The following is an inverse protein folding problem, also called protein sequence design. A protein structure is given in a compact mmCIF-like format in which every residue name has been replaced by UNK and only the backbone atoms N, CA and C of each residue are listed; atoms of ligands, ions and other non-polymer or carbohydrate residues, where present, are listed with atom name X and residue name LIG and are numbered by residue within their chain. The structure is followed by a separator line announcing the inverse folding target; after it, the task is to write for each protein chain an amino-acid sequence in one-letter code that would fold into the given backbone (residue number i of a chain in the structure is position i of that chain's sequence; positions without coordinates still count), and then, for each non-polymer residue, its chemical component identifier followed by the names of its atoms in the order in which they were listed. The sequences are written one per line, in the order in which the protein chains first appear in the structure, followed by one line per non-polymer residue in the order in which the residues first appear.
data_IF_184890245593
#
_entry.id   IF_184890245593
#
_cell.length_a   1.000
_cell.length_b   1.000
_cell.length_c   1.000
_cell.angle_alpha   90.00
_cell.angle_beta   90.00
_cell.angle_gamma   90.00
#
_symmetry.space_group_name_H-M   'P 1'
#
loop_
_entity.id
_entity.type
_entity.pdbx_description
1 polymer ?
#
# COMPACT_ATOMS: atom_id res chain seq x y z
N UNK A 1 -57.24 15.24 48.30
CA UNK A 1 -56.58 16.16 47.89
C UNK A 1 -55.03 16.34 48.01
N UNK A 2 -54.88 14.84 48.75
CA UNK A 2 -53.02 14.55 49.47
C UNK A 2 -52.30 13.68 48.21
N UNK A 3 -53.58 12.97 47.56
CA UNK A 3 -53.62 11.73 46.80
C UNK A 3 -52.70 12.29 45.23
N UNK A 4 -53.85 13.47 44.89
CA UNK A 4 -53.30 13.97 43.35
C UNK A 4 -52.19 14.61 43.38
N UNK A 5 -51.36 14.96 43.78
CA UNK A 5 -50.26 15.65 43.99
C UNK A 5 -49.31 14.94 43.99
N UNK A 6 -49.34 13.29 44.78
CA UNK A 6 -48.36 12.59 44.80
C UNK A 6 -48.12 11.46 43.56
N UNK A 7 -49.30 11.52 42.68
CA UNK A 7 -48.88 11.20 41.34
C UNK A 7 -48.45 12.21 40.63
N UNK A 8 -49.12 13.77 40.07
CA UNK A 8 -48.37 14.65 39.28
C UNK A 8 -46.87 14.24 39.83
N UNK A 9 -46.34 14.38 40.89
CA UNK A 9 -44.66 14.59 41.31
C UNK A 9 -44.09 12.85 40.32
N UNK A 10 -44.73 11.83 40.88
CA UNK A 10 -44.46 10.65 40.09
C UNK A 10 -44.44 10.48 39.13
N UNK A 11 -45.17 11.09 38.16
CA UNK A 11 -45.81 10.79 36.45
C UNK A 11 -44.46 12.21 36.14
N UNK A 12 -44.11 13.37 36.98
CA UNK A 12 -43.26 14.39 36.15
C UNK A 12 -41.92 13.73 36.54
N UNK A 13 -41.53 12.68 37.81
CA UNK A 13 -40.08 12.57 37.58
C UNK A 13 -39.39 11.07 36.62
N UNK A 14 -40.89 10.62 36.13
CA UNK A 14 -41.13 9.41 35.18
C UNK A 14 -40.65 10.07 33.53
N UNK A 15 -41.38 10.91 33.70
CA UNK A 15 -41.60 11.91 32.33
C UNK A 15 -39.32 12.63 32.05
N UNK A 16 -39.52 13.48 33.12
CA UNK A 16 -37.88 13.78 33.06
C UNK A 16 -36.70 12.67 33.42
N UNK A 17 -36.78 11.29 33.43
CA UNK A 17 -35.64 10.36 33.26
C UNK A 17 -35.93 10.01 32.03
N UNK A 18 -37.22 9.39 31.76
CA UNK A 18 -37.88 9.53 29.89
C UNK A 18 -36.96 10.34 28.72
N UNK A 19 -37.32 11.83 29.52
CA UNK A 19 -36.48 13.09 28.29
C UNK A 19 -34.76 12.86 28.56
N UNK A 20 -34.20 12.60 29.40
CA UNK A 20 -32.97 12.15 29.89
C UNK A 20 -32.49 10.71 28.92
N UNK A 21 -33.21 9.97 28.66
CA UNK A 21 -32.86 8.52 28.08
C UNK A 21 -32.93 9.41 26.17
N UNK A 22 -33.89 10.36 25.84
CA UNK A 22 -33.39 10.35 24.71
C UNK A 22 -32.50 11.11 24.42
N UNK A 23 -32.34 11.82 25.00
CA UNK A 23 -31.01 13.13 25.00
C UNK A 23 -29.71 12.73 25.01
N UNK A 24 -29.28 10.89 25.20
CA UNK A 24 -28.04 10.42 25.12
C UNK A 24 -27.92 9.69 24.21
N UNK A 25 -29.60 9.45 23.56
CA UNK A 25 -29.20 8.63 22.25
C UNK A 25 -28.98 9.64 20.87
N UNK A 26 -29.63 10.91 21.53
CA UNK A 26 -29.01 12.18 20.25
C UNK A 26 -27.74 12.69 20.22
N UNK A 27 -27.06 12.13 21.30
CA UNK A 27 -25.47 12.50 21.16
C UNK A 27 -24.87 11.34 20.86
N UNK A 28 -25.31 10.55 20.57
CA UNK A 28 -24.28 9.19 19.64
C UNK A 28 -24.87 9.24 18.31
N UNK A 29 -25.30 9.44 17.42
CA UNK A 29 -25.38 9.59 16.18
C UNK A 29 -25.18 8.23 15.84
N UNK A 30 -25.66 7.35 15.04
CA UNK A 30 -25.59 5.95 14.62
C UNK A 30 -24.60 6.00 13.70
N UNK A 31 -24.09 7.37 13.01
CA UNK A 31 -23.01 7.30 12.35
C UNK A 31 -21.93 5.83 11.56
N UNK A 32 -22.46 5.38 10.84
CA UNK A 32 -22.02 4.52 10.51
C UNK A 32 -20.52 5.03 10.15
N UNK A 33 -19.97 4.99 10.65
CA UNK A 33 -18.41 5.64 10.13
C UNK A 33 -18.32 4.82 8.73
N UNK A 34 -18.11 5.54 7.39
CA UNK A 34 -17.97 4.62 5.83
C UNK A 34 -16.45 4.02 6.18
N UNK A 35 -16.43 2.83 5.69
CA UNK A 35 -15.44 1.87 5.68
C UNK A 35 -14.07 2.34 5.22
N UNK A 36 -14.28 3.67 4.52
CA UNK A 36 -12.93 4.82 4.35
C UNK A 36 -12.05 5.49 5.06
N UNK A 37 -12.85 5.72 6.31
CA UNK A 37 -12.69 6.40 7.23
C UNK A 37 -11.53 5.59 8.02
N UNK A 38 -11.65 4.35 7.71
CA UNK A 38 -10.33 3.15 9.00
C UNK A 38 -9.11 3.11 7.75
N UNK A 39 -9.41 3.60 6.50
CA UNK A 39 -7.74 3.70 5.88
C UNK A 39 -7.20 4.68 6.07
N UNK A 40 -5.62 3.93 6.49
CA UNK A 40 -4.51 4.42 6.87
C UNK A 40 -3.41 4.43 5.94
N UNK A 41 -2.66 5.58 5.41
CA UNK A 41 -1.79 5.55 4.61
C UNK A 41 -0.76 5.86 5.67
N UNK A 42 0.38 5.06 5.69
CA UNK A 42 1.23 5.54 6.46
C UNK A 42 2.73 5.31 5.23
N UNK A 43 3.51 6.11 5.66
CA UNK A 43 4.57 6.49 4.51
C UNK A 43 6.23 6.47 5.66
N UNK A 44 6.96 5.59 4.91
CA UNK A 44 8.41 5.55 5.90
C UNK A 44 9.47 6.07 4.83
N UNK A 45 10.26 6.50 5.84
CA UNK A 45 11.78 6.93 4.55
C UNK A 45 13.08 6.83 5.41
N UNK A 46 14.30 6.60 4.56
CA UNK A 46 15.17 6.60 5.15
C UNK A 46 15.68 8.40 5.03
N UNK A 47 16.42 9.65 5.97
CA UNK A 47 16.38 10.34 6.00
C UNK A 47 17.40 10.89 5.12
N UNK A 48 18.70 9.95 5.15
CA UNK A 48 20.41 9.94 4.76
C UNK A 48 20.32 10.00 3.12
N UNK A 49 18.95 8.77 2.57
CA UNK A 49 18.81 8.62 1.00
C UNK A 49 17.73 10.06 0.73
N UNK A 50 16.98 10.11 1.34
CA UNK A 50 16.01 11.10 0.88
C UNK A 50 16.97 12.62 0.94
N UNK A 51 18.13 12.80 1.68
CA UNK A 51 19.51 14.21 1.40
C UNK A 51 19.22 14.15 0.02
N UNK A 52 19.38 13.51 -0.96
CA UNK A 52 19.75 13.36 -2.05
C UNK A 52 18.40 12.44 -3.11
N UNK A 53 17.65 12.95 -3.05
CA UNK A 53 16.70 12.00 -3.49
C UNK A 53 16.66 11.22 -5.18
N UNK A 54 16.21 10.35 -5.39
CA UNK A 54 16.28 9.67 -6.61
C UNK A 54 15.41 10.49 -7.53
N UNK A 55 16.09 10.54 -8.74
CA UNK A 55 15.97 11.66 -10.16
C UNK A 55 15.41 10.74 -10.90
N UNK A 56 14.93 9.15 -10.93
CA UNK A 56 14.36 8.19 -11.55
C UNK A 56 13.93 6.69 -11.38
N UNK A 57 13.41 6.82 -11.81
CA UNK A 57 12.23 5.00 -10.99
C UNK A 57 12.13 4.31 -12.41
N UNK A 58 11.68 2.92 -11.95
CA UNK A 58 12.01 1.69 -12.54
C UNK A 58 10.32 1.30 -12.11
N UNK A 59 9.57 0.98 -12.38
CA UNK A 59 8.19 0.43 -11.73
C UNK A 59 8.19 -0.83 -12.35
N UNK A 60 8.20 -2.03 -10.89
CA UNK A 60 8.11 -3.08 -11.52
C UNK A 60 6.50 -3.36 -11.65
N UNK A 61 6.18 -3.82 -13.34
CA UNK A 61 4.66 -3.89 -13.66
C UNK A 61 4.29 -5.33 -13.15
N UNK A 62 3.70 -5.23 -12.08
CA UNK A 62 3.69 -6.81 -11.58
C UNK A 62 3.09 -6.52 -9.87
N UNK A 63 1.69 -6.49 -9.44
CA UNK A 63 1.43 -6.61 -7.93
C UNK A 63 1.77 -8.07 -7.39
N UNK A 64 2.44 -8.25 -6.68
CA UNK A 64 2.95 -9.32 -5.75
C UNK A 64 1.92 -9.65 -4.65
N UNK A 65 1.13 -10.71 -4.60
CA UNK A 65 0.40 -10.93 -3.54
C UNK A 65 1.10 -11.60 -2.61
N UNK A 66 0.83 -11.58 -1.33
CA UNK A 66 1.53 -11.77 -0.05
C UNK A 66 0.63 -12.41 0.70
N UNK A 67 0.61 -13.96 0.73
CA UNK A 67 -0.20 -15.06 0.91
C UNK A 67 0.36 -15.06 2.35
N UNK A 68 -0.57 -16.45 3.52
CA UNK A 68 0.20 -17.14 4.16
C UNK A 68 0.55 -18.33 3.46
N UNK A 69 1.72 -19.05 3.51
CA UNK A 69 2.42 -19.83 2.99
C UNK A 69 2.11 -21.16 3.69
N UNK A 70 1.37 -20.86 5.23
CA UNK A 70 1.41 -22.06 6.03
C UNK A 70 0.20 -22.34 6.34
N UNK A 71 -0.95 -21.38 6.46
CA UNK A 71 -2.07 -21.42 6.71
C UNK A 71 -2.43 -21.18 5.24
N UNK A 72 -3.72 -21.88 4.18
CA UNK A 72 -3.87 -20.90 3.39
C UNK A 72 -5.16 -20.80 3.60
N UNK A 73 -6.15 -21.72 4.55
CA UNK A 73 -7.80 -20.44 5.36
C UNK A 73 -7.17 -19.33 5.55
N UNK A 74 -6.13 -18.69 6.11
CA UNK A 74 -5.29 -17.35 6.07
C UNK A 74 -6.06 -16.52 4.70
N UNK A 75 -5.60 -17.08 4.01
CA UNK A 75 -5.53 -16.23 2.95
C UNK A 75 -7.19 -15.34 2.30
N UNK A 76 -6.92 -14.19 1.72
CA UNK A 76 -7.62 -13.94 0.78
C UNK A 76 -7.90 -14.00 -0.49
N UNK A 77 -8.81 -14.72 -0.96
CA UNK A 77 -9.30 -14.73 -2.11
C UNK A 77 -8.89 -13.09 -3.42
N UNK A 78 -8.22 -13.06 -4.05
CA UNK A 78 -7.99 -12.24 -4.87
C UNK A 78 -7.47 -12.63 -6.19
N UNK A 79 -7.97 -12.18 -7.07
CA UNK A 79 -7.75 -12.19 -8.64
C UNK A 79 -7.42 -11.16 -9.29
N UNK A 80 -6.58 -10.09 -8.88
CA UNK A 80 -6.29 -9.22 -9.82
C UNK A 80 -6.93 -8.28 -9.48
N UNK A 81 -8.54 -8.01 -8.90
CA UNK A 81 -8.97 -7.12 -9.18
C UNK A 81 -8.64 -5.41 -9.13
N UNK A 82 -8.02 -5.13 -8.08
CA UNK A 82 -7.49 -3.72 -8.27
C UNK A 82 -5.33 -3.77 -8.57
N UNK A 83 -5.28 -4.66 -9.38
CA UNK A 83 -3.74 -4.82 -9.67
C UNK A 83 -3.69 -3.64 -10.72
N UNK A 84 -4.44 -3.06 -11.98
CA UNK A 84 -4.49 -2.29 -12.93
C UNK A 84 -4.46 -0.95 -12.11
N UNK A 85 -5.34 -0.85 -11.33
CA UNK A 85 -5.41 0.61 -10.18
C UNK A 85 -4.35 0.69 -9.69
N UNK A 86 -3.54 -0.14 -9.00
CA UNK A 86 -2.04 -0.01 -7.85
C UNK A 86 -1.12 0.05 -9.45
N UNK A 87 -1.21 -0.41 -10.08
CA UNK A 87 0.18 -0.50 -11.00
C UNK A 87 0.07 1.25 -11.69
N UNK A 88 -1.08 1.70 -12.49
CA UNK A 88 -1.55 2.86 -13.19
C UNK A 88 -1.51 4.18 -12.32
N UNK A 89 -2.01 3.44 -11.36
CA UNK A 89 -2.04 5.30 -10.21
C UNK A 89 -0.64 5.50 -9.55
N UNK A 90 0.38 4.49 -9.03
CA UNK A 90 1.45 4.52 -9.09
C UNK A 90 2.34 5.06 -10.23
N UNK A 91 2.66 4.40 -11.78
CA UNK A 91 2.68 4.87 -12.58
C UNK A 91 2.70 6.57 -12.53
N UNK A 92 1.45 6.74 -12.56
CA UNK A 92 1.30 7.92 -12.74
C UNK A 92 1.56 8.99 -11.72
N UNK A 93 2.20 8.37 -10.35
CA UNK A 93 2.06 9.62 -9.24
C UNK A 93 4.13 9.59 -9.95
N UNK A 94 4.49 8.53 -10.28
CA UNK A 94 5.84 8.47 -10.37
C UNK A 94 6.59 9.39 -11.64
N UNK A 95 5.31 9.04 -12.69
CA UNK A 95 5.29 10.08 -13.58
C UNK A 95 5.46 11.93 -13.38
N UNK A 96 4.16 12.26 -12.52
CA UNK A 96 4.30 13.44 -11.67
C UNK A 96 5.25 14.06 -11.17
N UNK A 97 6.33 12.46 -10.39
CA UNK A 97 7.61 13.21 -9.61
C UNK A 97 8.69 13.29 -10.43
N UNK A 98 8.69 12.43 -11.23
CA UNK A 98 10.60 12.76 -12.45
C UNK A 98 10.37 12.62 -13.65
N UNK A 99 8.72 12.81 -14.41
CA UNK A 99 8.76 12.81 -15.80
C UNK A 99 8.76 12.15 -16.67
N UNK A 100 8.32 11.73 -17.57
CA UNK A 100 7.97 10.64 -18.61
C UNK A 100 9.22 9.78 -18.93
N UNK A 101 10.22 10.86 -19.04
CA UNK A 101 11.79 10.18 -19.58
C UNK A 101 12.19 9.96 -18.20
N UNK A 102 12.14 10.03 -17.48
CA UNK A 102 12.66 9.09 -16.31
C UNK A 102 11.87 8.43 -15.49
N UNK A 103 10.85 7.90 -16.40
CA UNK A 103 10.91 6.71 -15.19
C UNK A 103 10.28 5.54 -16.46
N UNK A 104 10.24 4.27 -15.90
CA UNK A 104 10.69 3.34 -16.46
C UNK A 104 9.62 2.11 -16.19
N UNK A 105 8.88 1.18 -16.82
CA UNK A 105 8.00 -0.26 -16.43
C UNK A 105 8.88 -1.58 -16.87
N UNK A 106 9.22 -2.09 -15.43
CA UNK A 106 10.05 -3.25 -15.95
C UNK A 106 8.69 -4.47 -15.83
N UNK A 107 9.06 -5.46 -17.16
CA UNK A 107 8.02 -6.16 -17.40
C UNK A 107 8.84 -7.51 -17.71
N UNK A 108 8.15 -8.85 -17.34
CA UNK A 108 9.38 -9.96 -17.11
C UNK A 108 9.16 -10.74 -18.54
N UNK A 109 7.99 -10.57 -19.37
CA UNK A 109 7.23 -11.19 -20.69
C UNK A 109 8.18 -10.32 -21.60
N UNK A 110 8.96 -11.33 -22.54
CA UNK A 110 9.32 -10.85 -23.64
C UNK A 110 8.34 -10.78 -25.19
N UNK A 111 7.19 -11.35 -24.82
CA UNK A 111 6.32 -11.46 -25.34
C UNK A 111 5.18 -10.36 -25.87
N UNK A 112 4.45 -10.02 -24.56
CA UNK A 112 2.93 -8.96 -24.86
C UNK A 112 3.46 -7.83 -24.11
N UNK A 113 3.77 -6.62 -24.26
CA UNK A 113 4.60 -5.67 -23.46
C UNK A 113 3.19 -5.25 -22.42
N UNK A 114 3.17 -4.53 -21.31
CA UNK A 114 2.03 -4.24 -20.72
C UNK A 114 1.48 -2.81 -21.50
N UNK A 115 0.24 -2.49 -21.26
CA UNK A 115 -0.77 -1.61 -21.46
C UNK A 115 -1.04 -0.56 -20.67
N UNK A 116 0.07 0.72 -20.04
CA UNK A 116 -0.58 1.74 -19.47
C UNK A 116 -1.91 2.31 -19.65
N UNK A 117 -2.81 2.57 -18.58
CA UNK A 117 -3.62 3.29 -18.85
C UNK A 117 -4.04 4.39 -17.79
N UNK A 118 -3.89 5.64 -18.49
CA UNK A 118 -3.63 6.12 -19.71
C UNK A 118 -2.39 5.87 -20.36
N UNK A 119 -2.28 5.64 -21.53
CA UNK A 119 -0.71 5.46 -22.26
C UNK A 119 -0.34 6.27 -22.21
N UNK A 120 0.91 6.05 -21.90
CA UNK A 120 2.28 7.18 -21.58
C UNK A 120 3.29 6.95 -22.38
N UNK A 121 3.17 7.47 -23.50
CA UNK A 121 3.91 7.20 -24.98
C UNK A 121 5.29 7.00 -25.06
N UNK A 122 5.54 8.21 -23.72
CA UNK A 122 7.41 8.29 -23.60
C UNK A 122 7.91 7.99 -22.28
N UNK A 123 6.89 6.53 -21.64
CA UNK A 123 7.34 5.79 -20.40
C UNK A 123 7.96 4.25 -21.12
N UNK A 124 9.01 4.33 -21.33
CA UNK A 124 10.05 3.37 -21.71
C UNK A 124 9.66 1.82 -21.04
N UNK A 125 9.04 0.97 -21.60
CA UNK A 125 9.27 -0.68 -21.47
C UNK A 125 10.58 -0.91 -21.29
N UNK A 126 10.51 -1.98 -20.51
CA UNK A 126 12.26 -2.71 -20.41
C UNK A 126 11.81 -4.21 -20.31
N UNK A 127 12.01 -4.94 -20.78
CA UNK A 127 12.48 -7.00 -20.96
C UNK A 127 13.81 -7.20 -20.48
N UNK A 128 13.75 -8.49 -20.35
CA UNK A 128 14.63 -8.99 -19.59
C UNK A 128 15.65 -9.57 -21.31
N UNK A 129 15.40 -8.72 -22.57
CA UNK A 129 15.36 -9.01 -23.55
C UNK A 129 16.61 -7.52 -23.55
N UNK A 130 15.84 -6.53 -23.12
CA UNK A 130 16.87 -5.05 -23.66
C UNK A 130 18.21 -4.63 -22.90
N UNK A 131 18.90 -3.43 -22.42
CA UNK A 131 19.84 -3.48 -21.80
C UNK A 131 19.08 -2.76 -20.26
N UNK A 132 20.18 -3.06 -18.98
CA UNK A 132 19.57 -2.87 -17.83
C UNK A 132 19.50 -1.19 -18.46
N UNK A 133 18.15 -1.06 -17.33
CA UNK A 133 17.83 0.62 -17.43
C UNK A 133 18.79 1.70 -16.42
N UNK A 134 19.69 2.20 -17.27
CA UNK A 134 20.12 3.23 -15.66
C UNK A 134 19.12 4.36 -15.42
N UNK A 135 18.84 3.83 -13.96
CA UNK A 135 17.71 4.64 -13.24
C UNK A 135 17.98 4.32 -11.17
N UNK A 136 17.63 5.81 -10.84
CA UNK A 136 18.02 5.65 -9.57
C UNK A 136 17.44 4.67 -8.83
N UNK A 137 15.91 4.60 -8.98
CA UNK A 137 15.22 3.92 -7.60
C UNK A 137 14.39 2.72 -8.31
N UNK A 138 14.09 1.84 -7.66
CA UNK A 138 13.43 0.97 -8.39
C UNK A 138 12.01 0.85 -7.46
N UNK A 139 10.75 0.49 -7.96
CA UNK A 139 9.57 0.59 -7.49
C UNK A 139 8.80 -0.92 -7.24
N UNK A 140 8.40 -1.55 -5.96
CA UNK A 140 7.78 -3.00 -6.10
C UNK A 140 6.89 -2.67 -5.59
N UNK A 141 5.37 -3.13 -5.95
CA UNK A 141 4.20 -3.17 -5.50
C UNK A 141 3.78 -4.48 -4.85
N UNK A 142 3.03 -4.75 -3.89
CA UNK A 142 2.71 -5.93 -3.40
C UNK A 142 1.24 -5.59 -2.65
N UNK A 143 0.45 -6.83 -2.32
CA UNK A 143 -0.71 -6.48 -1.94
C UNK A 143 -0.25 -7.25 -1.10
N UNK A 144 -0.96 -7.46 0.31
CA UNK A 144 -1.08 -8.08 1.48
C UNK A 144 -2.00 -8.99 1.83
N UNK A 145 -2.51 -10.45 1.72
CA UNK A 145 -3.83 -10.93 1.84
C UNK A 145 -4.21 -12.01 2.71
N UNK A 146 -4.05 -11.14 4.02
CA UNK A 146 -4.12 -12.19 4.78
C UNK A 146 -5.37 -12.33 6.35
N UNK A 147 -6.35 -12.75 6.92
CA UNK A 147 -7.49 -12.63 7.16
C UNK A 147 -6.80 -12.42 8.68
N UNK A 148 -5.70 -13.05 8.80
CA UNK A 148 -5.07 -12.88 10.18
C UNK A 148 -3.87 -12.32 10.56
N UNK A 149 -3.50 -11.65 10.82
CA UNK A 149 -2.25 -10.58 10.81
C UNK A 149 -1.36 -11.45 12.33
N UNK A 150 -1.19 -12.45 12.44
CA UNK A 150 0.01 -12.64 13.57
C UNK A 150 1.27 -12.34 13.78
N UNK A 151 1.48 -12.21 12.27
CA UNK A 151 3.43 -11.63 11.93
C UNK A 151 3.48 -10.35 10.93
N UNK A 152 4.44 -9.76 11.76
CA UNK A 152 4.81 -8.70 10.49
C UNK A 152 4.96 -9.42 9.11
N UNK A 153 4.33 -8.73 7.79
CA UNK A 153 4.83 -9.30 6.90
C UNK A 153 5.42 -8.56 6.06
N UNK A 154 6.68 -8.73 5.64
CA UNK A 154 7.64 -8.14 4.52
C UNK A 154 7.07 -8.79 3.05
N UNK A 155 7.11 -7.83 2.57
CA UNK A 155 7.70 -7.87 1.10
C UNK A 155 9.13 -8.52 1.18
N UNK A 156 9.08 -9.87 1.30
CA UNK A 156 10.37 -11.04 0.95
C UNK A 156 11.45 -10.26 0.16
N UNK A 157 12.31 -9.49 0.29
CA UNK A 157 13.71 -10.13 0.11
C UNK A 157 14.28 -10.63 -1.25
N UNK A 158 13.13 -11.91 -1.42
CA UNK A 158 13.56 -13.28 -2.63
C UNK A 158 13.56 -12.65 -3.82
N UNK A 159 12.11 -11.73 -4.23
CA UNK A 159 11.47 -11.32 -5.30
C UNK A 159 12.01 -11.04 -6.64
N UNK A 160 12.23 -9.84 -5.86
CA UNK A 160 13.19 -9.10 -7.27
C UNK A 160 14.07 -9.49 -7.52
N UNK A 161 15.33 -10.55 -6.94
CA UNK A 161 15.96 -11.59 -7.39
C UNK A 161 15.87 -12.44 -8.77
N UNK A 162 14.72 -12.88 -8.55
CA UNK A 162 13.87 -13.35 -9.81
C UNK A 162 13.89 -12.02 -11.40
N UNK A 163 13.61 -11.10 -10.79
CA UNK A 163 13.51 -9.99 -11.96
C UNK A 163 14.75 -9.60 -12.44
N UNK A 164 15.89 -9.68 -11.33
CA UNK A 164 17.20 -9.35 -11.59
C UNK A 164 17.70 -9.97 -12.14
N UNK A 165 17.65 -11.49 -12.11
CA UNK A 165 18.09 -12.65 -12.61
C UNK A 165 18.28 -13.06 -13.74
N UNK A 166 17.62 -11.83 -14.54
CA UNK A 166 17.73 -11.87 -16.16
C UNK A 166 19.08 -10.68 -16.99
N UNK A 167 19.73 -9.98 -15.71
CA UNK A 167 20.37 -8.96 -16.06
C UNK A 167 21.15 -9.45 -15.56
N UNK A 168 21.44 -10.87 -14.17
CA UNK A 168 22.81 -10.82 -13.46
C UNK A 168 22.57 -12.78 -13.38
N UNK A 169 23.17 -13.74 -14.30
CA UNK A 169 23.27 -14.80 -14.46
C UNK A 169 23.58 -15.48 -12.61
N UNK A 170 22.51 -16.44 -12.11
CA UNK A 170 22.90 -16.99 -10.89
C UNK A 170 23.00 -15.92 -10.06
N UNK A 171 22.23 -14.71 -9.70
CA UNK A 171 21.45 -14.21 -8.59
C UNK A 171 20.21 -15.31 -8.19
N UNK A 172 20.56 -15.92 -6.95
CA UNK A 172 19.99 -16.95 -6.07
C UNK A 172 18.49 -16.83 -5.88
N UNK A 173 18.61 -15.59 -5.66
CA UNK A 173 16.98 -14.84 -4.40
C UNK A 173 17.89 -14.92 -3.21
N UNK A 174 17.80 -13.85 -2.28
CA UNK A 174 18.36 -14.39 -1.17
C UNK A 174 17.22 -13.74 -0.07
N UNK A 175 17.09 -15.22 0.69
CA UNK A 175 15.82 -15.03 1.89
C UNK A 175 16.50 -14.03 2.32
N UNK A 176 15.44 -13.44 3.30
CA UNK A 176 15.03 -12.08 4.07
C UNK A 176 15.41 -12.55 5.57
N UNK A 177 16.14 -12.08 5.98
CA UNK A 177 16.91 -12.99 7.37
C UNK A 177 16.83 -11.41 8.42
N UNK A 178 16.19 -10.57 8.34
CA UNK A 178 15.99 -9.44 9.74
C UNK A 178 15.14 -8.59 9.15
N UNK A 179 13.78 -9.43 9.31
CA UNK A 179 12.12 -8.72 9.69
C UNK A 179 11.67 -7.99 11.10
N UNK A 180 12.03 -6.84 10.76
CA UNK A 180 11.69 -5.93 11.68
C UNK A 180 11.02 -4.30 11.31
N UNK A 181 10.51 -3.99 10.59
CA UNK A 181 9.53 -3.11 10.14
C UNK A 181 8.72 -3.23 9.05
N UNK A 182 7.30 -3.09 8.81
CA UNK A 182 6.50 -2.20 9.62
C UNK A 182 5.44 -2.50 11.04
N UNK A 183 4.48 -1.54 11.45
CA UNK A 183 4.28 -2.14 13.13
C UNK A 183 2.99 -2.96 13.03
N UNK A 184 2.95 -3.41 13.60
CA UNK A 184 1.82 -4.73 13.81
C UNK A 184 0.25 -3.60 13.86
N UNK A 185 -1.14 -4.56 13.75
CA UNK A 185 -2.08 -4.33 13.84
C UNK A 185 -2.84 -5.32 14.16
N UNK A 186 -3.56 -4.83 15.62
CA UNK A 186 -4.52 -6.05 16.48
C UNK A 186 -5.47 -6.00 15.35
N UNK A 187 -6.20 -6.92 15.55
CA UNK A 187 -7.42 -7.40 15.01
C UNK A 187 -8.83 -6.77 15.50
N UNK A 188 -9.60 -6.31 14.78
CA UNK A 188 -11.38 -6.59 14.59
C UNK A 188 -11.69 -6.02 13.41
N UNK A 189 -12.01 -6.60 12.28
CA UNK A 189 -13.30 -6.17 11.06
C UNK A 189 -13.35 -5.56 10.55
N UNK A 190 -12.06 -5.75 9.38
CA UNK A 190 -12.59 -5.43 8.47
C UNK A 190 -11.22 -6.05 7.17
N UNK A 191 -12.32 -6.58 6.03
CA UNK A 191 -11.31 -7.41 5.05
C UNK A 191 -10.26 -7.16 4.38
N UNK A 192 -9.13 -8.33 4.97
CA UNK A 192 -8.00 -7.54 4.93
C UNK A 192 -7.22 -7.79 3.05
N UNK A 193 -6.99 -6.16 2.83
CA UNK A 193 -5.92 -6.50 1.56
C UNK A 193 -5.40 -4.86 1.75
N UNK A 194 -4.06 -5.29 1.87
CA UNK A 194 -3.10 -3.84 1.95
C UNK A 194 -2.28 -3.67 0.69
N UNK A 195 -2.03 -2.56 0.37
CA UNK A 195 -1.11 -2.63 -0.62
C UNK A 195 0.07 -1.74 0.00
N UNK A 196 1.01 -1.89 -0.02
CA UNK A 196 2.27 -1.47 -0.50
C UNK A 196 3.00 -1.44 -1.35
N UNK A 197 3.99 -0.56 -1.04
CA UNK A 197 4.89 0.10 -2.54
C UNK A 197 6.21 0.23 -1.57
N UNK A 198 7.18 -0.60 -1.92
CA UNK A 198 8.95 -0.36 -1.98
C UNK A 198 9.37 0.54 -2.44
N UNK A 199 10.37 0.96 -1.97
CA UNK A 199 10.99 2.04 -3.42
C UNK A 199 12.74 1.77 -2.64
N UNK A 200 13.24 0.96 -3.99
CA UNK A 200 14.80 0.85 -3.08
C UNK A 200 15.64 1.85 -3.86
N UNK A 201 16.29 2.62 -3.49
CA UNK A 201 17.30 3.38 -4.26
C UNK A 201 18.64 2.80 -4.40
N UNK A 202 18.74 2.35 -5.99
CA UNK A 202 19.75 1.21 -6.52
C UNK A 202 20.91 2.03 -6.66
N UNK A 203 21.07 2.78 -6.57
CA UNK A 203 22.73 4.17 -6.39
C UNK A 203 23.50 3.37 -4.86
N UNK A 204 22.76 2.88 -3.84
CA UNK A 204 23.43 2.38 -3.01
C UNK A 204 23.81 0.92 -2.99
N UNK A 205 23.84 0.54 -4.44
CA UNK A 205 23.80 -0.99 -4.64
C UNK A 205 25.52 -1.08 -4.59
N UNK A 206 25.77 -1.95 -4.00
CA UNK A 206 27.66 -2.38 -4.53
C UNK A 206 27.61 -2.85 -5.62
N UNK A 207 28.77 -2.47 -5.98
CA UNK A 207 29.37 -2.61 -7.29
C UNK A 207 29.11 -3.72 -7.91
N UNK A 208 28.97 -4.54 -7.08
CA UNK A 208 28.41 -6.20 -7.71
C UNK A 208 27.10 -6.20 -8.35
N UNK A 209 26.50 -4.98 -8.44
CA UNK A 209 24.96 -4.85 -8.69
C UNK A 209 24.02 -5.60 -7.95
N UNK A 210 24.27 -6.36 -6.93
CA UNK A 210 23.53 -6.96 -5.86
C UNK A 210 22.97 -6.76 -5.07
N UNK A 211 21.99 -6.34 -4.21
CA UNK A 211 21.60 -5.84 -2.81
C UNK A 211 21.94 -7.31 -2.18
N UNK A 212 22.53 -6.33 -1.07
CA UNK A 212 23.20 -6.88 0.70
C UNK A 212 21.86 -7.34 0.90
N UNK A 213 22.27 -8.76 2.31
CA UNK A 213 21.05 -9.01 2.66
C UNK A 213 20.22 -8.49 3.68
N UNK A 214 20.60 -7.16 3.99
CA UNK A 214 20.06 -6.25 4.92
C UNK A 214 19.85 -5.25 4.16
N UNK A 215 19.48 -4.73 3.01
CA UNK A 215 19.13 -3.66 2.07
C UNK A 215 18.06 -3.67 2.44
N UNK A 216 17.45 -2.23 2.59
CA UNK A 216 16.34 -1.64 3.10
C UNK A 216 15.78 -0.66 2.05
N UNK A 217 14.34 -0.41 1.97
CA UNK A 217 13.55 0.44 1.15
C UNK A 217 13.97 1.70 1.69
N UNK A 218 14.42 2.60 0.69
CA UNK A 218 14.83 4.46 0.86
C UNK A 218 12.75 4.87 1.54
N UNK A 219 12.19 4.30 1.04
CA UNK A 219 10.81 4.66 0.85
C UNK A 219 9.47 3.61 1.00
N UNK A 220 9.26 3.18 1.60
CA UNK A 220 8.03 2.37 1.94
C UNK A 220 6.12 3.23 2.39
N UNK A 221 5.34 3.17 1.31
CA UNK A 221 4.31 3.22 1.38
C UNK A 221 3.13 1.96 2.00
N UNK A 222 2.46 1.85 3.02
CA UNK A 222 1.80 1.51 3.18
C UNK A 222 0.22 1.76 3.38
N UNK A 223 -1.19 1.21 2.94
CA UNK A 223 -2.47 1.88 2.61
C UNK A 223 -3.11 0.27 3.25
N UNK A 224 -3.62 0.93 4.42
CA UNK A 224 -3.94 -0.48 5.36
C UNK A 224 -5.88 -0.42 4.93
N UNK A 225 -5.89 -1.64 4.32
CA UNK A 225 -7.72 -1.80 4.81
C UNK A 225 -8.46 -1.96 3.55
N UNK A 226 -7.94 -1.83 1.86
CA UNK A 226 -8.32 -1.08 0.76
C UNK A 226 -9.46 -1.85 0.55
N UNK A 227 -9.49 -3.63 0.76
CA UNK A 227 -10.46 -4.13 0.36
C UNK A 227 -11.69 -4.51 1.24
N UNK A 228 -12.58 -4.84 0.03
CA UNK A 228 -13.93 -4.80 0.87
C UNK A 228 -14.88 -6.16 -0.52
N UNK A 229 -16.20 -6.55 0.05
CA UNK A 229 -17.22 -6.75 -0.60
C UNK A 229 -17.22 -6.19 -2.11
N UNK A 230 -17.00 -4.83 -2.08
CA UNK A 230 -17.41 -3.87 -3.29
C UNK A 230 -16.29 -3.23 -3.92
N UNK A 231 -15.82 -4.04 -5.34
CA UNK A 231 -15.02 -3.83 -5.99
C UNK A 231 -14.53 -2.09 -6.84
N UNK A 232 -15.66 -1.59 -6.44
CA UNK A 232 -16.05 0.22 -7.56
C UNK A 232 -15.42 0.58 -5.88
N UNK A 233 -15.75 -0.23 -4.48
CA UNK A 233 -14.86 0.57 -3.76
C UNK A 233 -13.82 0.58 -3.41
N UNK A 234 -13.14 -0.19 -3.88
CA UNK A 234 -12.08 -0.81 -3.80
C UNK A 234 -10.74 -0.07 -4.42
N UNK A 235 -11.40 0.02 -5.97
CA UNK A 235 -10.63 0.77 -6.77
C UNK A 235 -10.34 2.07 -6.28
N UNK A 236 -11.49 2.82 -5.84
CA UNK A 236 -11.42 4.37 -4.95
C UNK A 236 -10.15 4.41 -4.44
N UNK A 237 -10.43 3.27 -3.67
CA UNK A 237 -9.42 3.75 -2.40
C UNK A 237 -8.01 3.16 -2.19
N UNK A 238 -8.07 2.26 -3.07
CA UNK A 238 -6.62 2.10 -3.83
C UNK A 238 -5.86 3.27 -4.46
N UNK A 239 -6.83 3.95 -5.10
CA UNK A 239 -6.54 4.91 -5.76
C UNK A 239 -6.15 6.09 -5.18
N UNK A 240 -7.23 6.67 -4.35
CA UNK A 240 -7.29 7.62 -3.11
C UNK A 240 -5.63 7.36 -2.27
N UNK A 241 -5.68 6.02 -1.73
CA UNK A 241 -4.67 5.57 -0.91
C UNK A 241 -3.33 5.60 -1.35
N UNK A 242 -3.03 5.51 -2.92
CA UNK A 242 -1.32 5.68 -3.17
C UNK A 242 -1.16 6.90 -3.69
N UNK A 243 -2.28 8.12 -3.95
CA UNK A 243 -2.32 9.27 -4.11
C UNK A 243 -1.97 9.94 -3.10
N UNK A 244 -2.38 9.76 -1.67
CA UNK A 244 -2.29 10.24 -0.39
C UNK A 244 -1.17 9.80 -0.02
N UNK A 245 -0.71 8.44 -0.58
CA UNK A 245 1.07 8.25 0.14
C UNK A 245 2.35 9.41 -1.00
N UNK A 246 2.21 9.63 -2.05
CA UNK A 246 2.94 10.54 -2.88
C UNK A 246 2.39 12.35 -1.88
N UNK A 247 1.10 12.49 -1.91
CA UNK A 247 1.25 13.59 -1.83
C UNK A 247 1.66 14.30 0.14
N UNK A 248 1.90 13.07 1.16
CA UNK A 248 2.50 13.01 1.65
C UNK A 248 3.97 12.76 1.97
N UNK A 249 4.13 12.59 0.77
CA UNK A 249 5.90 12.07 0.80
C UNK A 249 6.31 13.77 -0.10
N UNK A 250 6.70 14.43 -0.01
CA UNK A 250 7.63 15.81 -0.29
C UNK A 250 8.47 15.41 -0.49
N UNK A 251 9.54 14.71 -0.07
CA UNK A 251 11.05 14.45 0.09
C UNK A 251 11.75 13.67 -1.19
N UNK A 252 10.40 12.85 -1.84
CA UNK A 252 10.83 12.14 -2.95
C UNK A 252 11.34 13.26 -4.06
N UNK A 253 10.65 14.10 -4.27
CA UNK A 253 11.00 15.32 -5.18
C UNK A 253 12.88 15.98 -5.45
N UNK A 254 13.24 15.69 -6.80
CA UNK A 254 14.72 16.09 -7.15
C UNK A 254 14.74 17.40 -6.59
N UNK A 255 15.88 17.50 -5.66
CA UNK A 255 16.24 18.84 -6.08
C UNK A 255 16.49 19.59 -7.13
N UNK A 256 15.57 20.46 -7.29
CA UNK A 256 16.16 21.19 -9.23
C UNK A 256 16.94 22.48 -9.10
#
# INVERSE_FOLDING_TARGET
MKNLQSLFRKAGLIFSVLAIGVIVQACYPGDSIPISDLDTVTTLYDENDMANPPTSAALIWEVVPIVDSTDLDNNIPYNGEVDDEILNTTLTELVKLYGEQNVYIIWKDSTTAPRPTPANSNVTVVTPADPEPNVDALIAPSIILRKKTVAVVYPGYGWWGGWWGGWYPGYPGYPCYYCGYPPTVGYAQYEVGSVVLDMFDLRKLPDTGLPPDDYQPSWLAVMRGLLSSDQNFNSERVVSGIRQAFEQSPYLKPNN
#
